data_IF_660417729734
#
_entry.id   IF_660417729734
#
_cell.length_a   1.000
_cell.length_b   1.000
_cell.length_c   1.000
_cell.angle_alpha   90.00
_cell.angle_beta   90.00
_cell.angle_gamma   90.00
#
_symmetry.space_group_name_H-M   'P 1'
#
loop_
_entity.id
_entity.type
_entity.pdbx_description
1 polymer ?
#
# COMPACT_ATOMS: atom_id res chain seq x y z
N UNK A 1 -6.62 3.68 -15.01
CA UNK A 1 -6.96 4.24 -13.62
C UNK A 1 -5.90 4.07 -12.68
N UNK A 2 -4.98 2.83 -12.73
CA UNK A 2 -3.70 3.14 -11.74
C UNK A 2 -2.96 4.11 -11.83
N UNK A 3 -1.94 3.95 -13.46
CA UNK A 3 -1.38 5.22 -13.95
C UNK A 3 -1.54 6.20 -13.34
N UNK A 4 -2.91 6.84 -13.29
CA UNK A 4 -3.47 8.09 -13.39
C UNK A 4 -3.11 8.70 -11.78
N UNK A 5 -4.03 7.18 -10.90
CA UNK A 5 -4.02 7.72 -9.54
C UNK A 5 -2.58 7.65 -8.76
N UNK A 6 -1.34 6.95 -9.30
CA UNK A 6 -0.13 6.57 -8.73
C UNK A 6 0.77 8.22 -9.04
N UNK A 7 0.20 8.32 -10.53
CA UNK A 7 0.93 9.94 -10.48
C UNK A 7 0.48 11.27 -9.84
N UNK A 8 -0.73 11.08 -9.25
CA UNK A 8 -1.41 12.04 -8.40
C UNK A 8 -0.70 11.85 -6.75
N UNK A 9 -0.92 10.54 -6.51
CA UNK A 9 0.31 9.96 -5.26
C UNK A 9 1.50 10.87 -5.36
N UNK A 10 2.01 10.38 -6.51
CA UNK A 10 3.27 11.19 -6.58
C UNK A 10 3.92 12.60 -5.89
N UNK A 11 3.01 13.13 -7.03
CA UNK A 11 2.90 15.11 -6.50
C UNK A 11 2.06 15.05 -5.14
N UNK A 12 1.21 14.11 -4.50
CA UNK A 12 0.62 14.50 -3.26
C UNK A 12 1.62 14.10 -2.11
N UNK A 13 2.26 13.75 -2.34
CA UNK A 13 3.55 13.29 -0.98
C UNK A 13 4.14 14.65 -1.30
N UNK A 14 4.33 15.97 -2.18
CA UNK A 14 5.38 16.76 -1.98
C UNK A 14 4.69 17.68 -1.49
N UNK A 15 3.50 17.97 -1.41
CA UNK A 15 2.31 18.49 -1.16
C UNK A 15 1.89 18.00 0.02
N UNK A 16 1.97 17.15 0.61
CA UNK A 16 1.28 16.30 1.37
C UNK A 16 1.53 15.55 2.47
N UNK A 17 1.29 15.80 3.62
CA UNK A 17 1.86 13.84 4.17
C UNK A 17 0.77 12.47 3.77
N UNK A 18 1.10 12.02 3.11
CA UNK A 18 -0.10 10.48 3.03
C UNK A 18 0.47 9.22 3.88
N UNK A 19 -0.13 8.58 3.75
CA UNK A 19 -0.74 7.23 4.14
C UNK A 19 -0.58 6.57 3.08
N UNK A 20 -0.33 5.48 3.07
CA UNK A 20 -0.47 5.13 1.94
C UNK A 20 -0.31 2.85 2.73
N UNK A 21 -1.23 2.55 3.02
CA UNK A 21 -1.88 1.04 3.36
C UNK A 21 -1.83 -0.22 2.21
N UNK A 22 -1.38 -1.03 2.66
CA UNK A 22 -1.57 -2.52 1.80
C UNK A 22 -2.33 -3.07 2.49
N UNK A 23 -3.75 -3.49 2.06
CA UNK A 23 -4.61 -4.24 2.77
C UNK A 23 -4.82 -5.39 2.33
N UNK A 24 -4.40 -6.11 3.22
CA UNK A 24 -3.39 -7.82 3.45
C UNK A 24 -4.85 -8.28 3.89
N UNK A 25 -5.87 -7.76 4.56
CA UNK A 25 -6.79 -8.54 5.59
C UNK A 25 -7.83 -8.83 4.55
N UNK A 26 -8.01 -7.72 4.03
CA UNK A 26 -9.29 -7.35 2.55
C UNK A 26 -8.74 -8.14 1.49
N UNK A 27 -7.68 -9.09 0.88
CA UNK A 27 -7.31 -9.74 0.00
C UNK A 27 -7.52 -10.63 0.43
N UNK A 28 -7.60 -11.49 1.78
CA UNK A 28 -8.05 -12.54 2.53
C UNK A 28 -9.46 -12.95 1.91
N UNK A 29 -10.58 -11.89 2.22
CA UNK A 29 -11.75 -11.93 2.22
C UNK A 29 -12.03 -12.13 1.04
N UNK A 30 -11.08 -11.54 -0.11
CA UNK A 30 -11.47 -12.16 -2.28
C UNK A 30 -10.87 -13.13 -2.32
N UNK A 31 -10.04 -13.65 -2.12
CA UNK A 31 -8.90 -14.71 -2.21
C UNK A 31 -8.30 -15.10 -1.34
N UNK A 32 -8.98 -16.48 -0.64
CA UNK A 32 -8.81 -17.21 0.89
C UNK A 32 -7.41 -17.81 1.03
N UNK A 33 -6.63 -17.76 0.04
CA UNK A 33 -5.42 -18.67 0.20
C UNK A 33 -4.72 -17.60 0.88
N UNK A 34 -3.96 -17.89 2.32
CA UNK A 34 -3.12 -17.09 2.91
C UNK A 34 -1.44 -17.47 2.38
N UNK A 35 -1.07 -18.70 1.40
CA UNK A 35 0.25 -18.82 1.32
C UNK A 35 1.27 -17.90 1.02
N UNK A 36 0.27 -16.71 0.02
CA UNK A 36 0.92 -15.72 -1.01
C UNK A 36 0.91 -14.51 -0.33
N UNK A 37 0.11 -14.25 1.01
CA UNK A 37 -0.14 -13.13 1.61
C UNK A 37 0.73 -11.99 1.64
N UNK A 38 2.54 -12.78 2.35
CA UNK A 38 3.28 -11.98 2.55
C UNK A 38 4.02 -11.76 0.94
N UNK A 39 3.96 -12.14 0.12
CA UNK A 39 4.44 -11.82 -1.28
C UNK A 39 3.30 -10.73 -2.16
N UNK A 40 1.99 -11.51 -1.81
CA UNK A 40 1.51 -9.65 -2.72
C UNK A 40 1.90 -8.94 -1.62
N UNK A 41 2.13 -8.55 -0.30
CA UNK A 41 2.10 -7.72 0.15
C UNK A 41 3.60 -6.84 -0.15
N UNK A 42 4.84 -7.68 -0.26
CA UNK A 42 6.01 -7.38 -0.79
C UNK A 42 5.86 -7.12 -2.47
N UNK A 43 4.96 -7.86 -3.25
CA UNK A 43 4.69 -7.18 -4.18
C UNK A 43 4.19 -5.91 -5.00
N UNK A 44 3.30 -5.48 -3.91
CA UNK A 44 2.31 -4.08 -3.70
C UNK A 44 3.48 -2.84 -3.21
N UNK A 45 4.27 -3.64 -2.16
CA UNK A 45 5.08 -2.42 -1.78
C UNK A 45 6.39 -2.27 -2.81
N UNK A 46 7.02 -3.51 -3.55
CA UNK A 46 7.77 -2.95 -4.65
C UNK A 46 7.12 -2.07 -5.92
N UNK A 47 5.92 -2.75 -6.00
CA UNK A 47 5.04 -1.64 -7.02
C UNK A 47 5.21 -0.06 -6.54
N UNK A 48 4.82 0.05 -5.38
CA UNK A 48 4.96 1.63 -5.15
C UNK A 48 5.94 2.14 -5.11
N UNK A 49 7.37 1.89 -4.60
CA UNK A 49 8.87 2.48 -4.61
C UNK A 49 8.72 2.69 -5.82
N UNK A 50 8.68 1.18 -6.61
CA UNK A 50 9.21 1.60 -8.26
C UNK A 50 8.34 2.57 -9.03
N UNK A 51 7.52 2.31 -8.35
CA UNK A 51 6.44 3.89 -9.46
C UNK A 51 7.08 5.45 -8.29
N UNK A 52 7.59 5.38 -7.49
CA UNK A 52 8.48 6.76 -7.22
C UNK A 52 7.41 6.83 -5.59
N UNK A 53 6.97 6.20 -4.89
CA UNK A 53 6.13 6.66 -3.78
C UNK A 53 7.43 6.38 -2.76
N UNK A 54 7.72 7.57 -2.26
CA UNK A 54 8.85 7.68 -1.33
C UNK A 54 8.80 7.73 0.42
N UNK A 55 9.60 6.17 1.06
CA UNK A 55 8.95 6.44 2.34
C UNK A 55 9.52 7.16 3.27
N UNK A 56 10.62 8.06 2.61
CA UNK A 56 11.27 9.66 3.38
C UNK A 56 10.13 10.48 3.45
N UNK A 57 9.34 10.63 2.37
CA UNK A 57 8.27 11.38 2.61
C UNK A 57 6.36 11.20 2.84
N UNK A 58 6.03 9.53 2.91
CA UNK A 58 5.15 9.26 3.52
C UNK A 58 5.15 8.03 4.02
N UNK A 59 4.37 7.91 4.93
CA UNK A 59 3.93 6.89 5.73
C UNK A 59 3.34 5.44 4.74
N UNK A 60 3.99 4.61 4.57
CA UNK A 60 4.02 2.72 3.75
C UNK A 60 3.40 2.40 5.29
N UNK A 61 2.04 1.50 5.39
CA UNK A 61 2.22 0.12 6.50
C UNK A 61 1.16 -0.44 6.14
N UNK A 62 1.19 -2.06 6.26
CA UNK A 62 0.67 -3.63 6.01
C UNK A 62 -0.96 -2.68 7.46
N UNK A 63 -1.91 -2.96 6.43
CA UNK A 63 -3.33 -3.30 7.77
C UNK A 63 -3.46 -4.18 8.72
N UNK A 64 -2.77 -5.07 8.53
CA UNK A 64 -2.44 -6.04 9.97
C UNK A 64 -1.40 -6.23 10.92
N UNK A 65 -0.29 -4.84 10.65
CA UNK A 65 0.40 -4.25 11.67
C UNK A 65 -0.14 -3.73 12.54
N UNK A 66 -1.21 -2.85 12.12
CA UNK A 66 -1.96 -1.77 12.73
C UNK A 66 -3.51 -2.19 13.53
N UNK A 67 -3.66 -2.86 14.07
CA UNK A 67 -4.77 -3.33 14.83
C UNK A 67 -5.98 -2.57 14.87
N UNK A 68 -5.61 -0.90 15.04
CA UNK A 68 -6.13 0.11 15.21
C UNK A 68 -7.17 0.07 13.11
N UNK A 69 -6.60 -0.21 12.49
CA UNK A 69 -6.88 0.15 10.93
C UNK A 69 -7.98 -1.20 10.62
N UNK A 70 -8.33 -2.36 11.74
CA UNK A 70 -9.23 -3.20 11.16
C UNK A 70 -10.75 -2.79 10.89
N UNK A 71 -11.54 -2.89 9.68
CA UNK A 71 -12.68 -2.37 9.47
C UNK A 71 -13.33 -4.09 9.97
#
# INVERSE_FOLDING_TARGET
NYFGALRNFIRMQDENRCFFFIADIHSLTTHPDPKDLHGNVKNVLVDYLAAGIDPGKSVIYIQSDVPETIE
#
